data_IF_669183307326
#
_entry.id   IF_669183307326
#
_cell.length_a   1.000
_cell.length_b   1.000
_cell.length_c   1.000
_cell.angle_alpha   90.00
_cell.angle_beta   90.00
_cell.angle_gamma   90.00
#
_symmetry.space_group_name_H-M   'P 1'
#
loop_
_entity.id
_entity.type
_entity.pdbx_description
1 polymer ?
#
# COMPACT_ATOMS: atom_id res chain seq x y z
N UNK A 1 17.90 -1.51 -50.13
CA UNK A 1 17.09 -2.75 -48.91
C UNK A 1 17.66 -2.56 -47.12
N UNK A 2 16.68 -1.53 -46.98
CA UNK A 2 15.42 -1.77 -45.84
C UNK A 2 15.75 -2.43 -45.34
N UNK A 3 15.80 -2.84 -43.86
CA UNK A 3 14.71 -2.73 -42.58
C UNK A 3 15.19 -1.85 -41.72
N UNK A 4 14.45 -1.07 -41.53
CA UNK A 4 14.78 0.26 -40.04
C UNK A 4 13.34 -0.49 -39.56
N UNK A 5 13.59 -1.61 -38.18
CA UNK A 5 12.89 -1.95 -37.44
C UNK A 5 12.15 -0.81 -36.47
N UNK A 6 10.49 -0.37 -36.91
CA UNK A 6 10.18 0.47 -36.06
C UNK A 6 9.83 -0.19 -34.94
N UNK A 7 10.21 0.39 -33.79
CA UNK A 7 9.54 0.06 -32.36
C UNK A 7 8.13 0.79 -32.71
N UNK A 8 7.28 -0.31 -33.14
CA UNK A 8 5.63 0.03 -32.89
C UNK A 8 5.52 0.61 -31.51
N UNK A 9 5.31 1.86 -31.33
CA UNK A 9 4.85 2.70 -30.02
C UNK A 9 3.41 2.33 -30.22
N UNK A 10 2.56 1.48 -29.51
CA UNK A 10 1.57 1.35 -29.29
C UNK A 10 0.30 2.38 -29.99
N UNK A 11 -0.67 2.76 -31.30
CA UNK A 11 -1.31 3.32 -31.10
C UNK A 11 -1.88 4.36 -30.08
N UNK A 12 -2.37 5.54 -29.87
CA UNK A 12 -2.57 6.10 -29.18
C UNK A 12 -3.61 6.01 -28.41
N UNK A 13 -4.83 5.94 -29.07
CA UNK A 13 -5.78 4.99 -29.11
C UNK A 13 -5.62 3.94 -27.91
N UNK A 14 -4.99 2.87 -28.73
CA UNK A 14 -4.66 1.61 -27.44
C UNK A 14 -4.72 1.95 -26.08
N UNK A 15 -3.65 2.87 -25.82
CA UNK A 15 -3.16 2.69 -25.01
C UNK A 15 -3.91 3.91 -24.12
N UNK A 16 -4.84 4.30 -24.16
CA UNK A 16 -5.66 5.26 -23.46
C UNK A 16 -6.73 4.40 -23.07
N UNK A 17 -7.28 3.24 -23.01
CA UNK A 17 -7.74 2.34 -23.04
C UNK A 17 -7.58 1.56 -21.54
N UNK A 18 -6.10 1.64 -21.82
CA UNK A 18 -6.11 0.95 -20.68
C UNK A 18 -5.69 1.50 -19.38
N UNK A 19 -5.32 3.04 -19.75
CA UNK A 19 -5.65 3.88 -18.85
C UNK A 19 -6.94 4.32 -17.92
N UNK A 20 -7.89 4.00 -19.32
CA UNK A 20 -9.63 4.13 -18.54
C UNK A 20 -9.32 3.25 -17.42
N UNK A 21 -9.44 1.87 -18.41
CA UNK A 21 -9.69 0.89 -17.26
C UNK A 21 -9.17 0.87 -16.21
N UNK A 22 -7.83 1.04 -15.91
CA UNK A 22 -6.84 1.18 -14.50
C UNK A 22 -7.43 2.19 -14.02
N UNK A 23 -8.17 3.75 -14.36
CA UNK A 23 -8.61 4.78 -13.51
C UNK A 23 -9.96 4.11 -12.74
N UNK A 24 -10.58 3.55 -13.56
CA UNK A 24 -11.85 3.24 -12.89
C UNK A 24 -11.83 2.37 -12.16
N UNK A 25 -10.96 1.02 -12.36
CA UNK A 25 -10.41 0.36 -11.14
C UNK A 25 -9.72 0.80 -10.08
N UNK A 26 -9.11 2.01 -10.14
CA UNK A 26 -8.94 2.84 -9.13
C UNK A 26 -9.94 3.49 -8.38
N UNK A 27 -10.80 4.00 -9.14
CA UNK A 27 -12.31 4.46 -8.34
C UNK A 27 -12.96 3.97 -7.59
N UNK A 28 -13.37 2.46 -8.33
CA UNK A 28 -13.92 1.76 -7.73
C UNK A 28 -13.22 1.13 -6.25
N UNK A 29 -11.52 0.72 -6.42
CA UNK A 29 -11.05 0.44 -4.89
C UNK A 29 -11.05 1.46 -3.91
N UNK A 30 -11.46 3.17 -4.70
CA UNK A 30 -11.70 4.01 -3.77
C UNK A 30 -12.88 4.29 -3.00
N UNK A 31 -13.71 4.21 -3.68
CA UNK A 31 -15.01 3.88 -3.08
C UNK A 31 -15.68 2.56 -2.23
N UNK A 32 -14.67 1.44 -2.62
CA UNK A 32 -15.01 0.65 -1.91
C UNK A 32 -13.61 -0.41 -1.16
N UNK A 33 -12.63 -0.18 -1.28
CA UNK A 33 -11.36 -0.71 -1.19
C UNK A 33 -10.75 -0.43 0.10
N UNK A 34 -11.18 0.32 1.01
CA UNK A 34 -10.49 0.96 2.34
C UNK A 34 -10.71 0.11 3.57
N UNK A 35 -11.48 -1.03 3.22
CA UNK A 35 -11.87 -2.01 4.18
C UNK A 35 -10.69 -3.40 4.18
N UNK A 36 -10.25 -3.79 4.83
CA UNK A 36 -9.35 -5.16 5.51
C UNK A 36 -10.40 -6.25 5.78
N UNK A 37 -11.19 -6.42 6.38
CA UNK A 37 -12.32 -7.63 6.57
C UNK A 37 -12.95 -8.36 5.35
N UNK A 38 -13.10 -9.39 5.26
CA UNK A 38 -13.73 -10.14 4.19
C UNK A 38 -15.61 -10.13 4.26
N UNK A 39 -15.92 -9.66 5.10
CA UNK A 39 -17.27 -9.76 5.15
C UNK A 39 -18.17 -8.60 4.45
N UNK A 40 -17.05 -7.37 4.03
CA UNK A 40 -17.68 -6.24 2.96
C UNK A 40 -18.18 -6.01 2.16
N UNK A 41 -19.48 -5.66 1.91
CA UNK A 41 -20.20 -5.43 0.51
C UNK A 41 -19.43 -5.12 -0.60
N UNK A 42 -18.79 -3.54 -0.09
CA UNK A 42 -17.78 -3.47 -1.65
C UNK A 42 -16.78 -3.95 -2.08
N UNK A 43 -16.79 -5.52 -1.46
CA UNK A 43 -15.79 -6.11 -2.18
C UNK A 43 -16.38 -6.94 -3.44
N UNK A 44 -17.72 -6.94 -3.71
CA UNK A 44 -18.47 -7.26 -4.05
C UNK A 44 -18.87 -6.82 -5.73
N UNK A 45 -18.26 -5.40 -5.64
CA UNK A 45 -18.23 -4.61 -7.10
C UNK A 45 -16.28 -4.50 -7.39
N UNK A 46 -15.76 -4.46 -6.28
CA UNK A 46 -13.85 -4.05 -6.12
C UNK A 46 -13.34 -5.22 -6.76
N UNK A 47 -13.93 -6.77 -6.37
CA UNK A 47 -12.92 -7.83 -7.18
C UNK A 47 -13.11 -8.33 -8.58
N UNK A 48 -14.79 -8.14 -9.33
CA UNK A 48 -14.91 -8.53 -10.66
C UNK A 48 -14.60 -6.35 -10.85
N UNK A 49 -14.53 -5.50 -10.86
CA UNK A 49 -13.72 -4.58 -11.12
C UNK A 49 -12.61 -4.62 -11.56
N UNK A 50 -11.58 -5.62 -10.80
CA UNK A 50 -10.24 -6.06 -11.08
C UNK A 50 -9.99 -7.07 -11.82
N UNK A 51 -10.74 -7.79 -11.89
CA UNK A 51 -11.09 -8.96 -13.31
C UNK A 51 -11.08 -8.13 -14.54
N UNK A 52 -12.07 -7.25 -14.53
CA UNK A 52 -12.50 -7.10 -15.73
C UNK A 52 -11.42 -5.60 -16.45
N UNK A 53 -10.56 -5.11 -14.91
CA UNK A 53 -9.32 -4.33 -15.83
C UNK A 53 -8.21 -5.23 -16.19
N UNK A 54 -8.46 -6.24 -16.08
CA UNK A 54 -7.38 -7.51 -16.24
C UNK A 54 -7.80 -7.60 -17.30
N UNK A 55 -8.80 -7.95 -18.03
CA UNK A 55 -9.71 -8.70 -18.93
C UNK A 55 -9.37 -7.60 -20.11
N UNK A 56 -9.83 -5.77 -19.88
CA UNK A 56 -9.89 -5.04 -20.87
C UNK A 56 -8.54 -4.89 -20.91
N UNK A 57 -7.41 -4.78 -20.39
CA UNK A 57 -5.78 -4.98 -20.47
C UNK A 57 -5.36 -5.90 -21.49
N UNK A 58 -5.71 -7.24 -21.35
CA UNK A 58 -5.37 -8.45 -21.75
C UNK A 58 -6.25 -7.95 -23.37
N UNK A 59 -7.11 -7.91 -23.59
CA UNK A 59 -8.33 -7.61 -24.75
C UNK A 59 -7.35 -6.53 -25.56
N UNK A 60 -6.99 -5.33 -25.14
CA UNK A 60 -6.67 -3.94 -25.95
C UNK A 60 -5.32 -4.46 -26.54
N UNK A 61 -5.82 -4.31 -27.83
CA UNK A 61 -4.24 -4.82 -28.81
C UNK A 61 -3.10 -3.87 -28.29
N UNK A 62 -1.68 -4.23 -28.35
CA UNK A 62 -0.39 -3.54 -27.52
C UNK A 62 0.50 -4.00 -27.32
N UNK A 63 1.89 -3.77 -26.91
CA UNK A 63 3.12 -4.72 -26.03
C UNK A 63 2.65 -4.39 -24.58
N UNK A 64 2.52 -5.42 -24.09
CA UNK A 64 2.32 -5.39 -22.70
C UNK A 64 4.22 -6.10 -22.32
N UNK A 65 5.03 -4.72 -21.05
CA UNK A 65 6.06 -4.88 -21.20
C UNK A 65 6.98 -5.30 -19.50
N UNK A 66 5.87 -6.89 -19.82
CA UNK A 66 6.34 -7.84 -18.48
C UNK A 66 7.46 -8.06 -18.30
N UNK A 67 8.58 -7.81 -18.16
CA UNK A 67 9.77 -7.54 -18.49
C UNK A 67 10.70 -6.31 -17.55
N UNK A 68 10.29 -5.55 -17.68
CA UNK A 68 9.74 -4.08 -16.61
C UNK A 68 9.12 -4.58 -15.33
N UNK A 69 8.33 -4.97 -15.01
CA UNK A 69 7.66 -5.32 -13.95
C UNK A 69 8.10 -7.09 -13.32
N UNK A 70 8.96 -7.94 -14.05
CA UNK A 70 9.30 -8.82 -13.94
C UNK A 70 9.01 -9.16 -12.17
N UNK A 71 9.86 -8.38 -11.61
CA UNK A 71 10.17 -8.76 -9.81
C UNK A 71 8.65 -8.42 -9.15
N UNK A 72 7.91 -6.84 -9.28
CA UNK A 72 6.93 -6.95 -8.87
C UNK A 72 5.95 -8.37 -9.04
N UNK A 73 6.03 -8.62 -10.21
CA UNK A 73 4.83 -9.80 -10.57
C UNK A 73 5.34 -11.26 -9.94
N UNK A 74 6.62 -11.14 -10.14
CA UNK A 74 7.06 -12.60 -9.45
C UNK A 74 6.82 -12.15 -7.38
N UNK A 75 7.48 -11.23 -7.19
CA UNK A 75 6.89 -11.61 -5.61
C UNK A 75 5.14 -11.00 -5.21
N UNK A 76 4.76 -10.68 -6.21
CA UNK A 76 2.90 -10.87 -6.18
C UNK A 76 2.46 -12.24 -6.22
N UNK A 77 3.05 -12.74 -7.40
CA UNK A 77 2.93 -14.31 -7.77
C UNK A 77 3.32 -15.20 -6.74
N UNK A 78 4.60 -15.22 -6.25
CA UNK A 78 5.30 -16.08 -5.15
C UNK A 78 4.23 -16.01 -3.97
N UNK A 79 3.61 -14.82 -3.31
CA UNK A 79 2.55 -14.47 -2.54
C UNK A 79 1.79 -15.16 -2.81
N UNK A 80 0.77 -15.03 -3.70
CA UNK A 80 -0.21 -15.96 -4.51
C UNK A 80 -0.01 -17.28 -4.44
N UNK A 81 1.23 -17.92 -4.54
CA UNK A 81 1.71 -19.58 -4.76
C UNK A 81 1.73 -20.17 -3.44
N UNK A 82 2.36 -18.82 -2.40
CA UNK A 82 2.08 -19.57 -0.78
C UNK A 82 0.65 -19.99 -0.49
N UNK A 83 -0.23 -18.70 -0.77
CA UNK A 83 -1.33 -19.00 -0.43
C UNK A 83 -2.35 -20.14 -0.93
N UNK A 84 -1.86 -20.54 -2.55
CA UNK A 84 -2.29 -21.88 -2.91
C UNK A 84 -1.78 -22.79 -2.38
N UNK A 85 -0.09 -23.04 -1.82
CA UNK A 85 0.42 -24.55 -1.33
C UNK A 85 -0.70 -24.34 0.11
N UNK A 86 -0.87 -23.25 0.39
CA UNK A 86 -1.43 -23.81 1.91
C UNK A 86 -3.13 -24.11 1.74
N UNK A 87 -3.38 -24.64 0.28
CA UNK A 87 -4.98 -24.77 0.06
C UNK A 87 -4.94 -26.20 -0.36
N UNK A 88 -3.83 -26.87 -0.42
CA UNK A 88 -3.18 -28.08 -0.56
C UNK A 88 -3.74 -29.24 0.26
N UNK A 89 -4.98 -30.33 0.16
CA UNK A 89 -5.28 -30.86 1.04
C UNK A 89 -4.65 -31.86 1.36
N UNK A 90 -4.14 -32.44 2.68
CA UNK A 90 -3.07 -33.22 3.02
C UNK A 90 -3.80 -34.41 3.74
N UNK A 91 -3.56 -35.64 3.40
CA UNK A 91 -3.99 -36.59 4.06
C UNK A 91 -4.04 -36.72 5.86
N UNK A 92 -4.87 -37.31 6.14
CA UNK A 92 -4.88 -36.98 7.72
C UNK A 92 -3.57 -37.26 8.86
N UNK A 93 -2.94 -38.22 8.75
CA UNK A 93 -1.71 -38.52 9.15
C UNK A 93 -0.50 -37.57 9.10
N UNK A 94 -0.97 -37.10 7.67
CA UNK A 94 0.09 -36.20 7.05
C UNK A 94 -0.39 -34.64 8.10
N UNK A 95 -1.92 -34.05 7.89
CA UNK A 95 -2.12 -33.36 8.60
C UNK A 95 -2.11 -32.91 9.97
N UNK A 96 -1.92 -34.32 10.75
CA UNK A 96 -1.92 -34.15 12.21
C UNK A 96 -1.14 -34.14 12.65
N UNK A 97 0.55 -34.17 11.53
CA UNK A 97 1.88 -34.15 12.35
C UNK A 97 2.61 -33.17 12.06
N UNK A 98 1.32 -31.70 11.22
CA UNK A 98 1.92 -30.84 11.34
C UNK A 98 1.85 -29.79 12.47
N UNK A 99 3.18 -29.24 12.70
CA UNK A 99 3.29 -27.81 14.23
C UNK A 99 2.12 -27.38 14.12
N UNK A 100 1.66 -27.35 15.22
CA UNK A 100 0.16 -26.62 16.16
C UNK A 100 -0.83 -27.33 15.47
N UNK A 101 -0.97 -28.30 15.09
CA UNK A 101 -2.22 -28.91 14.30
C UNK A 101 -2.68 -30.36 15.38
N UNK A 102 -2.02 -30.64 16.16
CA UNK A 102 -2.20 -31.94 16.89
C UNK A 102 -3.13 -31.24 17.67
N UNK A 103 -3.61 -29.74 18.27
CA UNK A 103 -4.98 -29.65 19.03
C UNK A 103 -5.88 -29.67 18.53
N UNK A 104 -5.93 -29.70 17.36
CA UNK A 104 -7.72 -29.54 17.15
C UNK A 104 -8.20 -31.09 16.51
N UNK A 105 -7.11 -31.79 16.66
CA UNK A 105 -7.35 -33.19 16.40
C UNK A 105 -8.66 -34.07 17.32
N UNK A 106 -8.39 -33.37 19.03
CA UNK A 106 -9.63 -33.54 19.65
C UNK A 106 -11.19 -33.51 19.02
N UNK A 107 -11.28 -32.30 18.81
CA UNK A 107 -12.64 -31.70 18.25
C UNK A 107 -12.78 -32.19 16.93
N UNK A 108 -11.96 -32.44 16.27
CA UNK A 108 -11.93 -33.06 14.47
C UNK A 108 -12.30 -34.78 14.91
N UNK A 109 -11.98 -35.28 15.87
CA UNK A 109 -13.07 -36.47 16.28
C UNK A 109 -13.96 -36.90 16.81
N UNK A 110 -14.07 -35.77 17.72
CA UNK A 110 -15.50 -35.53 17.78
C UNK A 110 -16.64 -35.01 17.23
N UNK A 111 -16.67 -34.60 16.54
CA UNK A 111 -17.16 -34.31 15.16
C UNK A 111 -17.00 -34.97 13.70
N UNK A 112 -16.48 -36.28 14.24
CA UNK A 112 -16.71 -37.44 12.94
C UNK A 112 -15.66 -37.41 11.80
N UNK A 113 -14.91 -36.17 11.93
CA UNK A 113 -14.14 -35.29 10.89
C UNK A 113 -12.43 -36.14 10.38
N UNK A 114 -12.22 -37.19 11.76
CA UNK A 114 -11.11 -37.55 11.70
C UNK A 114 -10.26 -38.88 10.25
N UNK A 115 -11.05 -39.02 9.49
CA UNK A 115 -10.91 -39.43 7.95
C UNK A 115 -10.49 -38.60 6.66
N UNK A 116 -11.19 -36.99 7.31
CA UNK A 116 -11.44 -36.30 5.93
C UNK A 116 -9.65 -35.43 5.95
N UNK A 117 -9.57 -35.43 4.57
CA UNK A 117 -8.06 -34.26 3.68
C UNK A 117 -8.66 -33.10 4.09
N UNK A 118 -7.36 -32.59 4.79
CA UNK A 118 -7.32 -30.94 5.31
C UNK A 118 -6.53 -30.26 4.29
N UNK A 119 -6.74 -29.03 4.02
CA UNK A 119 -5.49 -28.36 3.54
C UNK A 119 -4.96 -27.53 5.10
N UNK A 120 -3.62 -27.23 4.82
CA UNK A 120 -2.53 -26.81 5.44
C UNK A 120 -3.06 -25.37 6.53
N UNK A 121 -3.91 -24.44 5.56
CA UNK A 121 -4.91 -23.58 5.98
C UNK A 121 -6.11 -24.24 6.82
N UNK A 122 -6.05 -23.42 8.33
CA UNK A 122 -6.82 -23.65 9.67
C UNK A 122 -8.13 -23.14 8.49
N UNK A 123 -8.36 -22.04 8.01
CA UNK A 123 -9.40 -21.12 7.32
C UNK A 123 -9.31 -21.33 5.92
N UNK A 124 -9.93 -22.44 4.79
CA UNK A 124 -9.11 -22.46 3.90
C UNK A 124 -9.96 -21.02 3.25
N UNK A 125 -11.47 -20.73 3.43
CA UNK A 125 -12.10 -19.51 2.76
C UNK A 125 -11.49 -18.36 3.20
N UNK A 126 -10.88 -18.24 4.04
CA UNK A 126 -10.30 -16.99 4.68
C UNK A 126 -8.75 -16.81 3.45
N UNK A 127 -8.32 -18.12 3.59
CA UNK A 127 -7.06 -17.95 2.68
C UNK A 127 -7.44 -17.73 1.22
N UNK A 128 -8.64 -18.47 0.54
CA UNK A 128 -9.03 -17.79 -0.60
C UNK A 128 -9.10 -16.63 -0.58
N UNK A 129 -9.94 -16.07 0.75
CA UNK A 129 -10.48 -14.66 0.35
C UNK A 129 -9.36 -14.11 -0.33
N UNK A 130 -7.99 -14.00 1.12
CA UNK A 130 -7.07 -13.40 0.86
C UNK A 130 -5.76 -13.31 -0.10
N UNK A 131 -6.26 -14.86 -1.43
CA UNK A 131 -6.06 -14.76 -2.52
C UNK A 131 -7.02 -14.05 -3.73
N UNK A 132 -7.92 -13.61 -3.52
CA UNK A 132 -8.34 -12.87 -3.87
C UNK A 132 -8.60 -11.64 -3.79
N UNK A 133 -7.79 -11.42 -1.99
CA UNK A 133 -7.46 -9.68 -2.35
C UNK A 133 -5.81 -9.55 -2.77
N UNK A 134 -5.40 -10.22 -3.72
CA UNK A 134 -4.52 -9.82 -4.60
C UNK A 134 -4.52 -9.37 -5.93
N UNK A 135 -6.09 -9.78 -6.39
CA UNK A 135 -6.59 -9.18 -7.98
C UNK A 135 -6.59 -7.79 -7.88
N UNK A 136 -6.87 -6.68 -7.00
CA UNK A 136 -6.81 -5.24 -7.27
C UNK A 136 -4.70 -4.77 -7.66
N UNK A 137 -3.93 -5.13 -6.93
CA UNK A 137 -2.56 -5.20 -7.22
C UNK A 137 -2.28 -5.69 -8.47
N UNK A 138 -2.65 -6.88 -8.69
CA UNK A 138 -2.42 -7.38 -9.86
C UNK A 138 -2.57 -6.99 -10.84
N UNK A 139 -3.83 -6.34 -11.00
CA UNK A 139 -4.30 -6.11 -12.17
C UNK A 139 -4.28 -4.44 -12.02
N UNK A 140 -3.68 -3.79 -11.29
CA UNK A 140 -2.76 -2.47 -11.43
C UNK A 140 -1.08 -2.52 -12.18
N UNK A 141 -0.54 -3.91 -11.50
CA UNK A 141 0.78 -3.83 -12.64
C UNK A 141 0.54 -4.56 -13.72
N UNK A 142 -0.39 -5.48 -13.96
CA UNK A 142 -0.78 -5.85 -15.97
C UNK A 142 -1.07 -4.88 -16.45
N UNK A 143 -1.96 -3.42 -15.73
CA UNK A 143 -2.53 -2.22 -16.79
C UNK A 143 -1.24 -1.48 -16.91
N UNK A 144 -0.28 -0.89 -15.82
CA UNK A 144 1.04 -0.09 -15.92
C UNK A 144 1.91 -0.95 -16.62
N UNK A 145 2.01 -1.92 -17.32
CA UNK A 145 3.34 -2.91 -18.29
C UNK A 145 2.55 -2.30 -19.18
N UNK A 146 1.18 -2.46 -19.63
CA UNK A 146 1.32 -1.81 -21.36
C UNK A 146 0.92 -0.57 -21.31
N UNK A 147 1.16 0.53 -20.17
CA UNK A 147 1.45 1.87 -20.27
C UNK A 147 2.13 2.88 -20.92
N UNK A 148 2.44 3.74 -21.56
CA UNK A 148 3.61 4.85 -21.88
C UNK A 148 4.27 5.01 -20.42
N UNK A 149 5.04 6.23 -20.86
CA UNK A 149 5.55 6.65 -19.48
C UNK A 149 5.32 7.77 -19.22
N UNK A 150 4.56 8.31 -20.20
CA UNK A 150 3.90 9.84 -20.19
C UNK A 150 2.60 9.29 -19.12
N UNK A 151 1.63 8.55 -19.51
CA UNK A 151 0.69 7.29 -18.91
C UNK A 151 0.86 7.17 -17.59
N UNK A 152 1.89 7.03 -17.24
CA UNK A 152 2.63 6.22 -16.13
C UNK A 152 2.62 7.43 -15.22
N UNK A 153 2.86 8.33 -15.89
CA UNK A 153 3.40 9.98 -14.97
C UNK A 153 1.25 10.63 -14.40
N UNK A 154 0.18 10.12 -15.24
CA UNK A 154 -0.80 11.15 -15.07
C UNK A 154 -1.11 10.03 -13.50
N UNK A 155 -0.15 8.46 -12.89
CA UNK A 155 -1.15 7.96 -11.83
C UNK A 155 -0.53 8.57 -10.76
N UNK A 156 0.27 9.78 -11.09
CA UNK A 156 1.07 10.61 -9.80
C UNK A 156 -0.22 11.39 -9.44
N UNK A 157 -1.20 12.27 -10.56
CA UNK A 157 -2.25 12.90 -10.80
C UNK A 157 -3.23 12.20 -9.63
N UNK A 158 -3.25 10.65 -10.31
CA UNK A 158 -4.67 9.63 -9.82
C UNK A 158 -4.02 9.48 -8.21
N UNK A 159 -3.43 9.20 -7.50
CA UNK A 159 -3.14 9.63 -6.49
C UNK A 159 -3.35 10.62 -5.23
N UNK A 160 -3.28 11.47 -6.02
CA UNK A 160 -3.75 13.05 -5.35
C UNK A 160 -5.25 13.49 -5.57
N UNK A 161 -5.20 13.12 -6.45
CA UNK A 161 -7.11 13.31 -7.12
C UNK A 161 -7.68 12.01 -5.85
N UNK A 162 -7.41 10.77 -5.18
CA UNK A 162 -7.83 9.77 -4.34
C UNK A 162 -7.59 10.21 -2.74
N UNK A 163 -6.16 11.26 -3.22
CA UNK A 163 -6.14 11.78 -1.86
C UNK A 163 -6.68 12.80 -1.31
N UNK A 164 -7.12 13.79 -2.30
CA UNK A 164 -7.80 15.02 -1.85
C UNK A 164 -9.23 14.50 -1.46
N UNK A 165 -9.83 13.22 -2.52
CA UNK A 165 -10.81 13.01 -2.18
C UNK A 165 -11.16 12.10 -0.81
N UNK A 166 -10.62 11.76 -0.45
CA UNK A 166 -10.46 11.13 1.14
C UNK A 166 -9.98 12.04 2.57
N UNK A 167 -9.31 13.06 1.88
CA UNK A 167 -9.05 14.43 2.50
C UNK A 167 -10.54 15.22 2.90
N UNK A 168 -11.28 15.25 1.89
CA UNK A 168 -12.79 15.82 1.53
C UNK A 168 -13.64 15.53 2.72
N UNK A 169 -13.73 14.03 2.13
CA UNK A 169 -14.51 12.74 2.47
C UNK A 169 -14.35 12.64 4.28
N UNK A 170 -13.01 13.15 4.66
CA UNK A 170 -12.58 13.29 6.33
C UNK A 170 -12.91 14.02 7.19
N UNK A 171 -13.13 15.35 6.04
CA UNK A 171 -13.67 16.93 7.08
C UNK A 171 -15.38 16.56 6.98
N UNK A 172 -16.08 16.21 5.94
CA UNK A 172 -17.21 15.94 5.93
C UNK A 172 -17.76 14.80 6.82
N UNK A 173 -16.72 13.74 7.48
CA UNK A 173 -17.30 12.55 7.96
C UNK A 173 -17.22 13.38 9.75
N UNK A 174 -15.97 14.32 10.10
CA UNK A 174 -15.85 15.21 10.98
C UNK A 174 -17.28 15.79 11.34
N UNK A 175 -17.85 16.91 10.66
CA UNK A 175 -18.34 18.09 10.55
C UNK A 175 -19.90 17.69 10.37
N UNK A 176 -20.15 16.05 10.42
CA UNK A 176 -21.29 15.59 10.15
C UNK A 176 -21.83 14.91 11.64
N UNK A 177 -20.69 14.38 12.64
CA UNK A 177 -20.69 14.06 13.87
C UNK A 177 -20.84 12.45 13.34
N UNK A 178 -20.77 11.40 14.78
CA UNK A 178 -20.26 9.89 15.09
C UNK A 178 -21.40 9.80 14.11
N UNK A 179 -22.76 9.73 14.04
CA UNK A 179 -23.60 9.37 13.30
C UNK A 179 -24.20 9.42 12.06
N UNK A 180 -22.94 10.50 11.45
CA UNK A 180 -23.28 11.09 9.93
C UNK A 180 -23.36 10.20 8.48
N UNK A 181 -24.17 10.21 7.52
CA UNK A 181 -23.91 9.38 6.72
C UNK A 181 -22.81 9.39 5.59
N UNK A 182 -21.22 10.02 6.09
CA UNK A 182 -20.45 10.03 4.88
C UNK A 182 -19.22 8.66 5.67
N UNK A 183 -20.10 7.99 6.65
CA UNK A 183 -18.84 6.87 6.76
C UNK A 183 -19.26 5.83 5.86
N UNK A 184 -18.67 5.45 4.93
CA UNK A 184 -18.41 4.22 3.49
C UNK A 184 -18.50 2.79 4.55
N UNK A 185 -18.57 2.50 5.56
CA UNK A 185 -18.33 1.21 6.02
C UNK A 185 -19.08 1.48 7.51
N UNK A 186 -19.85 -0.07 7.80
CA UNK A 186 -20.50 0.24 9.00
C UNK A 186 -19.14 0.07 10.48
N UNK A 187 -18.32 -0.58 10.03
CA UNK A 187 -17.39 -1.17 11.42
C UNK A 187 -16.20 0.28 10.97
N UNK A 188 -15.93 1.14 11.31
CA UNK A 188 -15.00 2.34 11.11
C UNK A 188 -14.93 3.36 12.23
N UNK A 189 -13.57 4.34 12.51
CA UNK A 189 -13.16 4.96 13.32
C UNK A 189 -14.08 6.50 13.40
N UNK A 190 -15.68 6.27 14.04
CA UNK A 190 -16.61 7.21 14.01
C UNK A 190 -16.41 8.38 15.00
N UNK A 191 -16.74 9.35 14.56
CA UNK A 191 -16.57 10.97 15.09
C UNK A 191 -14.93 11.03 14.62
N UNK A 192 -13.88 10.41 13.96
CA UNK A 192 -12.37 10.90 13.36
C UNK A 192 -12.67 10.94 12.00
N UNK A 193 -11.57 11.34 11.26
CA UNK A 193 -11.41 11.57 9.91
C UNK A 193 -10.96 10.11 9.27
N UNK A 194 -11.70 9.26 8.93
CA UNK A 194 -11.20 8.16 8.14
C UNK A 194 -11.50 8.39 6.43
N UNK A 195 -12.16 9.19 6.17
CA UNK A 195 -11.52 9.46 4.64
C UNK A 195 -12.78 8.14 3.98
N UNK A 196 -11.68 7.85 2.45
CA UNK A 196 -11.85 6.74 1.85
C UNK A 196 -11.89 5.30 3.00
N UNK A 197 -11.79 4.87 3.76
CA UNK A 197 -10.95 4.02 4.43
C UNK A 197 -11.75 3.54 5.80
N UNK A 198 -12.11 2.38 6.49
CA UNK A 198 -12.54 1.92 7.65
C UNK A 198 -11.30 2.39 8.66
N UNK A 199 -10.35 2.01 8.70
CA UNK A 199 -9.33 2.51 9.56
C UNK A 199 -8.53 3.76 9.08
N UNK A 200 -8.76 5.18 10.53
CA UNK A 200 -8.12 6.28 10.45
C UNK A 200 -6.51 6.11 10.58
N UNK A 201 -6.03 5.46 10.63
CA UNK A 201 -4.80 5.10 10.53
C UNK A 201 -3.86 4.84 8.56
N UNK A 202 -5.02 4.11 7.89
CA UNK A 202 -4.97 4.19 6.57
C UNK A 202 -5.28 5.44 5.86
N UNK A 203 -6.19 6.14 6.06
CA UNK A 203 -6.20 7.48 5.64
C UNK A 203 -5.38 8.45 5.36
N UNK A 204 -4.59 8.54 7.49
CA UNK A 204 -3.68 9.10 7.50
C UNK A 204 -2.58 8.82 6.47
N UNK A 205 -2.28 7.82 6.40
CA UNK A 205 -1.13 7.00 5.55
C UNK A 205 -1.16 7.26 4.43
N UNK A 206 -2.53 7.51 3.88
CA UNK A 206 -2.69 8.03 2.21
C UNK A 206 -2.30 9.47 2.56
N UNK A 207 -2.63 10.11 2.94
CA UNK A 207 -2.43 11.63 2.94
C UNK A 207 -1.02 11.58 3.30
N UNK A 208 -0.34 11.05 3.89
CA UNK A 208 1.01 11.60 4.45
C UNK A 208 1.81 11.00 2.85
N UNK A 209 1.44 10.26 2.46
CA UNK A 209 1.91 9.44 1.21
C UNK A 209 1.80 10.77 0.10
N UNK A 210 0.46 11.31 -0.29
CA UNK A 210 0.17 12.08 -1.09
C UNK A 210 1.06 13.16 -1.00
N UNK A 211 1.92 13.96 0.17
CA UNK A 211 2.53 14.69 0.26
C UNK A 211 3.66 15.02 -0.90
N UNK A 212 4.67 13.89 -0.69
CA UNK A 212 5.65 13.78 -2.06
C UNK A 212 5.37 13.52 -3.24
N UNK A 213 3.77 13.13 -3.40
CA UNK A 213 3.41 13.23 -5.04
C UNK A 213 2.80 14.24 -5.48
N UNK A 214 2.31 15.42 -4.35
CA UNK A 214 2.36 16.88 -5.07
C UNK A 214 3.54 17.40 -5.24
N UNK A 215 4.82 17.09 -4.77
CA UNK A 215 5.66 17.46 -5.10
C UNK A 215 6.49 17.36 -6.40
N UNK A 216 6.09 15.70 -6.21
CA UNK A 216 6.62 14.94 -7.76
C UNK A 216 5.64 15.72 -8.51
N UNK A 217 4.58 16.06 -8.90
CA UNK A 217 3.12 16.90 -10.01
C UNK A 217 4.09 18.00 -10.20
N UNK A 218 4.52 18.94 -9.43
CA UNK A 218 5.01 20.29 -9.42
C UNK A 218 6.70 20.27 -10.22
N UNK A 219 7.32 18.70 -10.56
CA UNK A 219 8.40 18.83 -11.35
C UNK A 219 8.27 18.40 -12.53
N UNK A 220 6.87 17.54 -12.52
CA UNK A 220 6.69 17.03 -14.07
C UNK A 220 6.65 18.34 -15.16
N UNK A 221 7.10 18.07 -16.49
CA UNK A 221 7.14 18.63 -17.29
C UNK A 221 5.81 19.75 -17.70
N UNK A 222 5.55 20.98 -17.81
CA UNK A 222 4.94 21.63 -17.80
C UNK A 222 4.88 23.06 -19.40
N UNK A 223 3.41 22.53 -19.90
CA UNK A 223 2.87 23.60 -20.90
C UNK A 223 3.43 25.02 -21.37
N UNK A 224 3.28 25.65 -19.83
CA UNK A 224 3.77 27.32 -20.00
C UNK A 224 4.50 27.72 -18.83
N UNK A 225 4.93 28.68 -18.13
CA UNK A 225 5.93 29.26 -16.74
C UNK A 225 4.34 29.18 -16.11
N UNK A 226 3.48 29.89 -16.55
CA UNK A 226 1.99 30.28 -15.67
C UNK A 226 1.34 29.04 -15.43
N UNK A 227 1.57 28.33 -16.01
CA UNK A 227 0.42 26.76 -15.66
C UNK A 227 1.65 26.07 -14.40
N UNK A 228 2.94 25.75 -14.59
CA UNK A 228 3.84 25.70 -14.02
C UNK A 228 3.63 25.88 -12.64
N UNK A 229 3.61 27.50 -12.21
CA UNK A 229 2.72 28.11 -11.26
C UNK A 229 1.39 27.68 -10.25
N UNK A 230 0.32 27.91 -11.00
CA UNK A 230 -0.93 27.39 -11.02
C UNK A 230 -0.77 26.03 -10.24
N UNK A 231 0.09 24.84 -11.11
CA UNK A 231 0.38 23.55 -10.01
C UNK A 231 1.37 23.77 -8.98
N UNK A 232 1.60 24.52 -8.86
CA UNK A 232 2.61 25.03 -7.65
C UNK A 232 1.49 25.41 -6.46
N UNK A 233 1.14 26.53 -6.79
CA UNK A 233 -0.07 27.13 -6.01
C UNK A 233 -1.37 25.93 -5.53
N UNK A 234 -1.21 25.22 -6.40
CA UNK A 234 -2.62 24.13 -6.17
C UNK A 234 -1.84 23.45 -5.39
N UNK A 235 -0.72 22.50 -5.69
CA UNK A 235 0.12 21.47 -4.62
C UNK A 235 0.66 22.11 -3.41
N UNK A 236 0.53 23.50 -3.21
CA UNK A 236 0.77 24.19 -2.13
C UNK A 236 -0.13 24.32 -1.22
N UNK A 237 -1.73 24.46 -1.76
CA UNK A 237 -2.87 24.77 -0.96
C UNK A 237 -3.64 23.00 -0.82
N UNK A 238 -3.28 22.03 -1.74
CA UNK A 238 -3.59 20.56 -1.27
C UNK A 238 -2.63 19.96 -0.12
N UNK A 239 -1.37 20.36 0.03
CA UNK A 239 -0.68 20.08 0.78
C UNK A 239 -1.15 20.87 2.33
N UNK A 240 -1.39 21.70 2.40
CA UNK A 240 -1.80 22.19 3.74
C UNK A 240 -2.92 21.80 3.56
N UNK A 241 -4.16 21.42 3.01
CA UNK A 241 -4.99 20.61 3.25
C UNK A 241 -4.95 19.53 3.91
N UNK A 242 -4.18 18.76 3.45
CA UNK A 242 -3.74 17.02 4.02
C UNK A 242 -2.92 17.55 5.11
N UNK A 243 -2.04 18.38 5.39
CA UNK A 243 -1.60 18.59 6.86
C UNK A 243 -2.41 18.74 8.00
N UNK A 244 -3.71 19.52 7.36
CA UNK A 244 -4.67 19.74 8.46
C UNK A 244 -5.93 18.29 8.93
N UNK A 245 -6.19 17.76 7.53
CA UNK A 245 -6.86 16.40 8.20
C UNK A 245 -5.92 15.56 8.74
N UNK A 246 -4.67 15.38 8.67
CA UNK A 246 -4.09 14.33 9.23
C UNK A 246 -4.06 14.13 10.71
N UNK A 247 -4.01 15.44 11.90
CA UNK A 247 -4.50 15.40 12.71
C UNK A 247 -5.67 14.74 13.23
N UNK A 248 -7.18 15.57 12.05
CA UNK A 248 -8.33 14.98 12.55
C UNK A 248 -8.49 13.50 12.38
N UNK A 249 -7.38 12.95 12.01
CA UNK A 249 -7.52 11.30 11.75
C UNK A 249 -7.23 10.88 13.24
N UNK A 250 -6.94 11.57 14.67
CA UNK A 250 -6.54 10.73 15.71
C UNK A 250 -5.46 9.99 15.49
N UNK A 251 -4.67 9.57 14.54
CA UNK A 251 -3.57 9.10 14.54
C UNK A 251 -1.96 9.36 14.75
N UNK A 252 -1.55 8.67 16.04
CA UNK A 252 0.05 9.46 16.30
C UNK A 252 0.75 8.77 15.34
N UNK A 253 0.31 7.69 14.60
CA UNK A 253 1.66 7.34 13.71
C UNK A 253 1.39 7.50 12.17
N UNK A 254 -0.30 8.09 12.20
CA UNK A 254 -0.71 9.25 10.93
C UNK A 254 -0.06 10.28 11.24
N UNK A 255 0.62 10.86 12.08
CA UNK A 255 1.38 12.62 12.13
C UNK A 255 2.83 12.21 12.02
N UNK A 256 3.43 11.10 12.33
CA UNK A 256 4.77 10.64 12.18
C UNK A 256 5.02 10.89 10.68
N UNK A 257 3.99 10.23 10.13
CA UNK A 257 3.91 9.45 8.59
C UNK A 257 3.56 10.78 7.98
N UNK A 258 3.05 11.97 8.14
CA UNK A 258 2.69 13.03 7.75
C UNK A 258 4.04 13.70 7.89
N UNK A 259 4.61 13.91 9.17
CA UNK A 259 5.68 14.49 8.82
C UNK A 259 7.02 14.09 8.37
N UNK A 260 7.04 12.84 8.10
CA UNK A 260 7.99 12.19 7.33
C UNK A 260 7.79 12.45 5.95
N UNK A 261 6.48 11.94 5.18
CA UNK A 261 6.12 12.57 4.03
C UNK A 261 6.17 14.38 3.93
N UNK A 262 6.10 15.25 4.83
CA UNK A 262 6.43 16.59 4.27
C UNK A 262 7.85 16.53 4.28
N UNK A 263 8.58 15.85 4.95
CA UNK A 263 10.28 16.10 4.71
C UNK A 263 10.70 15.63 3.74
N UNK A 264 9.79 14.52 3.03
CA UNK A 264 10.47 13.71 2.18
C UNK A 264 9.90 14.72 0.79
N UNK A 265 9.00 15.18 0.65
CA UNK A 265 8.57 16.23 -0.05
C UNK A 265 9.49 17.05 -0.12
N UNK A 266 10.41 17.81 0.97
CA UNK A 266 11.26 19.04 0.42
C UNK A 266 12.54 18.47 -0.22
N UNK A 267 12.87 17.26 -0.11
CA UNK A 267 14.00 16.30 -0.18
C UNK A 267 13.88 15.54 -1.63
N UNK A 268 13.06 15.23 -1.99
CA UNK A 268 12.95 14.40 -2.98
C UNK A 268 13.72 14.68 -4.48
N UNK A 269 13.67 15.88 -4.61
CA UNK A 269 14.15 16.62 -5.66
C UNK A 269 14.96 17.89 -5.36
N UNK A 270 16.35 17.93 -5.56
CA UNK A 270 16.52 20.02 -5.18
C UNK A 270 16.15 20.92 -5.51
N UNK A 271 15.90 22.04 -4.77
CA UNK A 271 15.57 23.18 -5.94
C UNK A 271 16.80 23.32 -6.68
N UNK A 272 16.04 23.58 -8.18
CA UNK A 272 17.13 23.93 -9.16
C UNK A 272 18.10 24.93 -8.30
N UNK A 273 19.44 24.81 -8.29
CA UNK A 273 20.48 25.61 -7.74
C UNK A 273 20.68 26.84 -8.43
N UNK A 274 20.45 27.09 -9.52
CA UNK A 274 20.95 28.38 -10.30
C UNK A 274 19.84 29.48 -9.88
N UNK A 275 19.24 29.29 -8.94
CA UNK A 275 17.72 30.54 -8.55
C UNK A 275 17.35 30.46 -6.86
N UNK A 276 18.17 29.62 -5.74
CA UNK A 276 18.00 29.22 -4.73
C UNK A 276 18.33 30.46 -4.02
N UNK A 277 17.49 31.83 -3.89
CA UNK A 277 18.36 32.93 -2.96
C UNK A 277 18.03 32.27 -1.35
N UNK A 278 19.68 32.69 -0.33
CA UNK A 278 19.59 32.78 0.67
C UNK A 278 18.65 32.33 1.65
N UNK A 279 17.46 33.38 1.33
CA UNK A 279 16.49 33.12 2.15
C UNK A 279 15.14 32.70 2.05
N UNK A 280 15.43 31.83 0.68
CA UNK A 280 14.18 30.82 0.51
C UNK A 280 14.95 29.46 1.33
N UNK A 281 16.31 28.93 1.33
CA UNK A 281 16.71 28.36 2.14
C UNK A 281 16.37 28.34 3.71
N UNK A 282 16.37 29.24 4.08
CA UNK A 282 15.85 29.67 5.66
C UNK A 282 14.36 29.47 5.66
N UNK A 283 13.84 30.22 4.98
CA UNK A 283 11.98 29.97 5.17
C UNK A 283 12.10 27.49 4.94
N UNK A 284 12.72 27.20 4.34
CA UNK A 284 12.86 25.65 4.28
C UNK A 284 13.15 25.14 5.70
N UNK A 285 14.04 25.53 5.83
CA UNK A 285 14.70 25.39 7.21
C UNK A 285 13.56 25.34 8.22
N UNK A 286 13.45 26.71 8.38
CA UNK A 286 12.08 26.75 9.32
C UNK A 286 10.87 25.74 9.15
N UNK A 287 10.39 25.99 8.11
CA UNK A 287 9.19 24.63 7.71
C UNK A 287 9.63 23.55 8.09
N UNK A 288 10.47 22.83 8.20
CA UNK A 288 11.11 21.69 8.05
C UNK A 288 11.27 21.42 10.15
N UNK A 289 11.28 22.56 10.99
CA UNK A 289 10.77 21.91 12.32
C UNK A 289 9.94 22.94 12.53
N UNK A 290 8.87 24.09 11.91
CA UNK A 290 8.02 23.76 12.41
C UNK A 290 6.73 23.18 12.27
N UNK A 291 7.08 22.83 10.89
CA UNK A 291 5.33 22.07 10.51
C UNK A 291 5.40 20.76 11.14
N UNK A 292 6.39 19.89 11.63
CA UNK A 292 6.39 18.39 12.35
C UNK A 292 6.44 19.16 13.79
N UNK A 293 6.89 19.99 14.24
CA UNK A 293 6.57 20.39 15.97
C UNK A 293 5.26 21.07 15.55
N UNK A 294 4.33 21.59 14.83
CA UNK A 294 3.10 22.19 14.83
C UNK A 294 2.26 20.97 14.66
N UNK A 295 2.38 19.70 14.00
CA UNK A 295 1.70 18.83 13.78
C UNK A 295 1.84 18.30 15.16
N UNK A 296 2.51 17.95 15.75
CA UNK A 296 3.14 17.08 17.20
C UNK A 296 2.41 17.43 17.95
N UNK A 297 2.33 19.25 18.81
CA UNK A 297 1.63 20.35 19.31
C UNK A 297 -0.24 19.62 19.28
N UNK A 298 -0.37 19.79 17.77
CA UNK A 298 -1.72 19.68 17.44
C UNK A 298 -2.31 18.39 17.86
N UNK A 299 -1.58 16.95 17.56
CA UNK A 299 -1.75 16.09 18.22
C UNK A 299 -1.84 15.90 19.99
N UNK A 300 -1.11 16.39 20.60
CA UNK A 300 -1.21 16.63 21.93
C UNK A 300 -2.32 17.36 22.63
N UNK A 301 -2.59 18.58 21.22
CA UNK A 301 -3.96 19.21 21.55
C UNK A 301 -5.13 18.77 21.52
N UNK A 302 -5.07 17.73 20.17
CA UNK A 302 -6.37 17.11 20.07
C UNK A 302 -6.26 15.99 20.95
N UNK A 303 -5.54 15.59 21.74
CA UNK A 303 -5.39 14.51 22.88
C UNK A 303 -6.51 15.04 23.91
N UNK A 304 -6.29 16.36 24.27
CA UNK A 304 -7.22 17.06 25.62
C UNK A 304 -8.67 17.77 25.28
N UNK A 305 -8.92 18.00 24.03
CA UNK A 305 -9.80 18.24 23.42
C UNK A 305 -11.65 17.42 22.90
N UNK A 306 -10.68 16.48 22.71
CA UNK A 306 -12.36 15.44 22.10
C UNK A 306 -12.48 15.25 23.62
N UNK A 307 -14.26 14.85 23.84
CA UNK A 307 -14.18 14.38 25.22
C UNK A 307 -13.30 13.02 25.90
N UNK A 308 -12.61 13.51 26.82
CA UNK A 308 -11.70 12.56 27.33
C UNK A 308 -12.14 11.81 27.67
N UNK A 309 -13.09 10.81 28.50
CA UNK A 309 -13.31 9.60 28.84
C UNK A 309 -13.74 8.79 27.84
N UNK A 310 -13.89 9.25 26.39
CA UNK A 310 -14.58 7.69 25.90
C UNK A 310 -13.70 7.28 24.67
N UNK A 311 -12.81 8.05 24.22
CA UNK A 311 -11.66 7.94 23.09
C UNK A 311 -10.28 7.64 23.87
N UNK A 312 -9.87 7.89 24.79
CA UNK A 312 -9.11 7.85 25.40
C UNK A 312 -9.10 6.44 26.05
N UNK A 313 -9.71 5.92 26.83
CA UNK A 313 -10.68 5.00 27.78
C UNK A 313 -10.33 3.74 25.96
N UNK A 314 -11.14 3.66 25.04
CA UNK A 314 -10.98 2.79 23.80
C UNK A 314 -9.77 3.04 22.93
N UNK A 315 -9.21 3.99 23.28
CA UNK A 315 -7.91 4.27 22.41
C UNK A 315 -6.61 3.44 23.22
N UNK A 316 -6.58 3.57 24.78
CA UNK A 316 -5.40 3.57 25.27
C UNK A 316 -5.60 1.66 25.40
N UNK A 317 -6.82 1.25 25.58
CA UNK A 317 -7.15 -0.08 25.61
C UNK A 317 -6.84 -0.58 24.79
N UNK A 318 -7.27 -0.13 23.40
CA UNK A 318 -6.66 -0.61 22.19
C UNK A 318 -5.24 -0.77 22.06
N UNK A 319 -4.43 0.22 22.00
CA UNK A 319 -2.89 0.01 22.56
C UNK A 319 -2.66 -0.75 23.33
N UNK A 320 -2.94 -0.83 24.46
CA UNK A 320 -2.53 -2.48 25.91
C UNK A 320 -2.73 -3.31 25.07
N UNK A 321 -3.81 -3.72 24.34
CA UNK A 321 -4.16 -4.76 24.09
C UNK A 321 -3.03 -5.58 22.38
N UNK A 322 -2.92 -4.26 21.50
CA UNK A 322 -1.93 -4.77 20.89
C UNK A 322 -0.37 -5.06 21.46
N UNK A 323 0.17 -4.32 22.27
CA UNK A 323 1.16 -4.76 22.92
C UNK A 323 1.08 -5.74 23.18
N UNK A 324 -0.17 -6.34 24.34
CA UNK A 324 -0.52 -7.51 25.18
C UNK A 324 -0.50 -8.73 24.11
N UNK A 325 -0.97 -8.65 23.07
CA UNK A 325 -0.97 -9.37 21.66
C UNK A 325 0.17 -9.78 21.23
N UNK A 326 1.24 -9.46 20.92
CA UNK A 326 2.27 -9.26 20.50
C UNK A 326 3.06 -10.91 21.19
N UNK A 327 3.30 -10.81 22.57
CA UNK A 327 4.35 -12.36 22.85
C UNK A 327 3.19 -13.68 22.30
N UNK A 328 1.94 -13.32 22.63
CA UNK A 328 0.49 -14.68 22.00
C UNK A 328 0.75 -14.27 20.50
N UNK A 329 1.22 -13.80 19.64
CA UNK A 329 1.33 -13.61 18.13
C UNK A 329 2.50 -14.95 18.14
N UNK A 330 3.62 -14.28 18.86
CA UNK A 330 4.62 -14.77 18.95
C UNK A 330 4.94 -16.22 19.37
N UNK A 331 3.92 -17.04 20.05
CA UNK A 331 3.92 -18.15 20.45
C UNK A 331 2.76 -19.03 19.64
N UNK A 332 2.21 -18.10 18.87
CA UNK A 332 1.43 -18.65 17.76
C UNK A 332 2.21 -19.28 16.36
N UNK A 333 3.10 -18.04 16.22
CA UNK A 333 3.86 -18.07 14.81
C UNK A 333 4.91 -19.64 15.44
N UNK A 334 5.60 -19.25 16.74
CA UNK A 334 6.25 -20.72 17.09
C UNK A 334 5.68 -21.94 16.58
N UNK A 335 4.56 -22.12 17.30
CA UNK A 335 3.80 -23.17 16.79
C UNK A 335 3.12 -23.75 15.50
N UNK A 336 3.30 -22.65 14.67
CA UNK A 336 3.02 -23.17 13.81
C UNK A 336 4.44 -23.17 12.32
N UNK A 337 5.44 -22.54 13.19
CA UNK A 337 6.22 -22.87 12.03
C UNK A 337 6.94 -23.98 11.91
N UNK A 338 7.56 -24.07 10.27
CA UNK A 338 7.45 -23.16 9.66
C UNK A 338 6.33 -22.94 8.14
N UNK A 339 5.30 -23.42 8.40
CA UNK A 339 4.25 -23.72 7.23
C UNK A 339 3.25 -22.16 7.46
N UNK A 340 3.01 -21.37 8.39
CA UNK A 340 2.04 -20.89 9.46
C UNK A 340 0.58 -21.06 9.31
N UNK A 341 -0.08 -20.07 9.94
CA UNK A 341 -1.28 -21.07 10.07
C UNK A 341 -2.29 -20.97 8.83
N UNK A 342 -1.83 -20.05 7.83
CA UNK A 342 -2.86 -19.98 6.44
C UNK A 342 -3.44 -18.50 6.45
N UNK A 343 -3.11 -17.80 5.44
CA UNK A 343 -3.64 -16.30 5.13
C UNK A 343 -4.84 -16.13 5.47
N UNK A 344 -5.14 -14.97 5.99
CA UNK A 344 -6.59 -14.21 6.96
C UNK A 344 -7.11 -15.01 7.90
N UNK A 345 -6.12 -16.42 8.26
CA UNK A 345 -6.63 -17.07 9.77
C UNK A 345 -6.15 -15.90 10.73
N UNK A 346 -5.93 -14.94 10.99
CA UNK A 346 -5.23 -14.54 12.27
C UNK A 346 -6.36 -14.30 13.32
N UNK A 347 -7.76 -13.56 13.00
CA UNK A 347 -8.31 -13.55 14.04
C UNK A 347 -9.55 -14.92 14.66
N UNK A 348 -9.95 -16.22 13.86
CA UNK A 348 -9.75 -17.34 14.72
C UNK A 348 -9.09 -18.15 15.11
N UNK A 349 -7.44 -18.20 14.66
CA UNK A 349 -6.49 -18.58 15.67
C UNK A 349 -6.18 -18.07 16.15
N UNK A 350 -6.39 -16.59 16.39
CA UNK A 350 -5.63 -15.85 17.76
C UNK A 350 -6.81 -15.77 18.51
N UNK A 351 -8.04 -16.06 18.29
CA UNK A 351 -9.32 -16.32 19.58
C UNK A 351 -8.85 -17.78 20.45
N UNK A 352 -8.74 -18.80 19.91
CA UNK A 352 -8.00 -20.13 20.42
C UNK A 352 -7.10 -20.13 21.50
N UNK A 353 -6.01 -18.48 21.42
CA UNK A 353 -4.77 -18.24 22.25
C UNK A 353 -4.59 -17.31 23.10
N UNK A 354 -6.23 -16.29 23.01
CA UNK A 354 -6.51 -15.46 23.36
C UNK A 354 -6.70 -15.27 25.46
N UNK A 355 -5.99 -15.13 26.36
CA UNK A 355 -6.08 -15.28 27.71
C UNK A 355 -7.60 -15.12 28.20
N UNK A 356 -8.23 -15.67 29.11
CA UNK A 356 -9.74 -15.29 29.57
C UNK A 356 -9.22 -13.81 30.14
N UNK A 357 -7.87 -13.07 30.78
CA UNK A 357 -8.14 -11.98 31.59
C UNK A 357 -8.06 -11.02 30.13
N UNK A 358 -7.71 -11.61 29.71
CA UNK A 358 -7.72 -10.20 27.94
C UNK A 358 -9.52 -10.46 27.04
N UNK A 359 -9.98 -11.41 27.18
CA UNK A 359 -11.28 -11.13 27.10
C UNK A 359 -12.25 -10.08 26.72
N UNK A 360 -12.58 -9.40 25.74
CA UNK A 360 -13.74 -8.55 25.96
C UNK A 360 -14.73 -8.39 25.36
N UNK A 361 -15.52 -7.98 24.82
CA UNK A 361 -16.94 -7.47 24.12
C UNK A 361 -16.16 -7.23 22.71
N UNK A 362 -14.75 -6.72 22.46
CA UNK A 362 -14.53 -6.64 21.22
C UNK A 362 -13.19 -7.41 20.69
N UNK A 363 -13.32 -7.66 19.59
CA UNK A 363 -11.92 -8.74 19.56
C UNK A 363 -10.43 -7.86 18.22
N UNK A 364 -9.63 -8.60 18.10
CA UNK A 364 -8.75 -8.18 17.74
C UNK A 364 -8.13 -8.52 15.93
N UNK A 365 -8.87 -7.98 14.77
CA UNK A 365 -9.39 -8.59 13.41
C UNK A 365 -8.05 -8.46 13.20
N UNK A 366 -7.03 -8.18 13.24
CA UNK A 366 -5.45 -8.18 12.77
C UNK A 366 -4.32 -7.61 13.86
N UNK A 367 -3.30 -8.46 13.62
CA UNK A 367 -1.73 -8.38 14.48
C UNK A 367 -1.59 -6.72 14.87
N UNK A 368 -1.99 -5.41 14.02
CA UNK A 368 -1.39 -4.75 13.62
C UNK A 368 0.02 -4.26 13.74
N UNK A 369 0.61 -5.31 12.73
CA UNK A 369 1.82 -5.54 12.53
C UNK A 369 1.89 -6.33 11.17
N UNK A 370 2.04 -6.03 10.02
CA UNK A 370 1.99 -6.61 8.88
C UNK A 370 2.83 -7.91 9.17
N UNK A 371 3.97 -7.33 9.46
CA UNK A 371 5.42 -8.49 10.07
C UNK A 371 5.13 -9.57 10.75
N UNK A 372 4.28 -9.41 11.68
CA UNK A 372 4.07 -10.52 12.35
C UNK A 372 2.57 -11.50 12.24
N UNK A 373 2.11 -10.74 11.25
CA UNK A 373 0.79 -11.23 11.13
C UNK A 373 1.17 -12.12 9.64
N UNK A 374 2.46 -11.76 9.32
CA UNK A 374 2.99 -12.38 7.75
C UNK A 374 4.09 -13.51 8.49
N UNK A 375 4.18 -13.51 9.43
CA UNK A 375 4.93 -14.63 10.19
C UNK A 375 4.07 -15.79 10.30
N UNK A 376 2.84 -15.26 11.15
CA UNK A 376 2.01 -16.13 12.07
C UNK A 376 1.30 -16.46 10.19
N UNK A 377 0.67 -16.25 9.45
CA UNK A 377 0.27 -17.02 8.49
C UNK A 377 0.68 -17.27 7.56
N UNK A 378 1.70 -16.97 7.07
CA UNK A 378 2.78 -17.22 5.90
C UNK A 378 3.81 -18.19 5.91
N UNK A 379 4.00 -18.08 7.21
CA UNK A 379 5.46 -18.93 7.76
C UNK A 379 6.81 -18.50 7.33
N UNK A 380 7.87 -19.22 6.87
CA UNK A 380 8.89 -19.10 6.83
C UNK A 380 8.97 -19.25 5.11
N UNK A 381 7.96 -19.13 4.41
CA UNK A 381 7.71 -18.96 2.54
C UNK A 381 7.53 -17.56 2.63
N UNK A 382 6.77 -16.70 3.34
CA UNK A 382 6.42 -15.43 3.37
C UNK A 382 7.24 -14.70 4.03
N UNK A 383 8.37 -14.84 5.29
CA UNK A 383 8.99 -13.97 5.48
C UNK A 383 10.52 -14.20 4.59
N UNK A 384 10.58 -15.05 4.01
CA UNK A 384 11.35 -15.26 2.78
C UNK A 384 11.11 -14.54 1.25
N UNK A 385 9.90 -14.25 1.35
CA UNK A 385 9.34 -13.11 0.25
C UNK A 385 9.75 -11.82 0.62
N UNK A 386 9.01 -11.36 2.05
CA UNK A 386 9.41 -10.19 2.30
C UNK A 386 10.86 -9.96 2.76
N UNK A 387 11.91 -10.76 2.73
CA UNK A 387 12.95 -10.76 2.54
C UNK A 387 13.30 -10.26 1.28
N UNK A 388 12.88 -11.02 0.23
CA UNK A 388 13.60 -10.61 -1.47
C UNK A 388 13.12 -9.40 -1.92
N UNK A 389 11.79 -8.97 -0.99
CA UNK A 389 11.43 -7.29 -1.72
C UNK A 389 12.20 -6.46 -0.29
N UNK A 390 12.22 -6.74 0.17
CA UNK A 390 13.37 -5.90 0.93
C UNK A 390 14.74 -5.89 0.59
N UNK A 391 15.57 -7.10 0.01
CA UNK A 391 16.56 -6.83 -1.06
C UNK A 391 16.06 -5.83 -2.08
N UNK A 392 15.37 -6.00 -2.75
CA UNK A 392 15.02 -5.90 -4.09
C UNK A 392 14.71 -3.77 -4.14
N UNK A 393 14.22 -3.49 -3.21
CA UNK A 393 13.59 -2.36 -2.50
C UNK A 393 14.96 -1.47 -2.28
N UNK A 394 16.32 -2.57 -1.96
CA UNK A 394 17.28 -2.04 -1.35
C UNK A 394 17.91 -2.16 -2.55
N UNK A 395 18.16 -2.66 -3.28
CA UNK A 395 18.92 -2.61 -4.59
C UNK A 395 18.39 -2.02 -5.27
N UNK A 396 17.17 -1.38 -5.49
CA UNK A 396 16.16 -0.73 -6.94
C UNK A 396 16.44 1.05 -6.32
N UNK A 397 16.16 1.10 -4.72
CA UNK A 397 16.44 2.64 -4.18
C UNK A 397 17.42 2.68 -4.16
N UNK A 398 18.74 2.02 -4.04
CA UNK A 398 20.35 2.37 -4.52
C UNK A 398 20.37 2.80 -5.48
N UNK A 399 19.96 2.80 -6.55
CA UNK A 399 20.13 2.89 -7.97
C UNK A 399 19.30 4.20 -8.17
N UNK A 400 17.85 4.42 -7.73
CA UNK A 400 17.35 5.17 -7.80
C UNK A 400 17.97 6.60 -7.24
N UNK A 401 18.51 6.27 -5.76
CA UNK A 401 19.01 7.28 -5.55
C UNK A 401 20.66 7.76 -5.54
N UNK A 402 21.29 6.61 -6.80
CA UNK A 402 22.52 7.36 -7.21
C UNK A 402 22.75 7.78 -8.51
N UNK A 403 21.85 7.77 -9.16
CA UNK A 403 21.26 8.85 -10.23
C UNK A 403 21.04 10.09 -9.96
N UNK A 404 21.39 10.91 -10.57
CA UNK A 404 20.76 12.71 -10.36
C UNK A 404 19.63 12.85 -11.41
N UNK A 405 19.23 13.45 -10.22
CA UNK A 405 17.79 13.31 -10.70
C UNK A 405 17.42 14.81 -11.74
N UNK A 406 18.12 14.64 -12.99
CA UNK A 406 17.79 15.19 -14.33
C UNK A 406 16.41 14.54 -15.11
N UNK A 407 16.07 13.19 -15.00
CA UNK A 407 15.31 12.51 -15.53
C UNK A 407 13.75 12.14 -15.08
N UNK A 408 12.89 12.14 -15.49
CA UNK A 408 11.92 12.43 -15.22
C UNK A 408 11.23 10.63 -14.53
N UNK A 409 11.75 9.55 -14.91
CA UNK A 409 11.92 8.17 -14.27
C UNK A 409 12.53 7.91 -13.07
N UNK A 410 13.73 8.91 -13.16
CA UNK A 410 14.74 8.83 -11.87
C UNK A 410 13.74 9.30 -10.64
N UNK A 411 12.79 10.81 -11.20
CA UNK A 411 12.12 10.74 -9.86
C UNK A 411 11.22 10.13 -9.76
N UNK A 412 10.33 9.73 -10.48
CA UNK A 412 9.20 8.52 -10.28
C UNK A 412 9.68 7.43 -9.34
N UNK A 413 10.43 7.05 -9.92
CA UNK A 413 11.35 5.99 -8.71
C UNK A 413 11.95 5.85 -7.59
N UNK A 414 12.32 7.42 -7.40
CA UNK A 414 12.38 8.38 -5.96
C UNK A 414 10.86 8.27 -5.21
N UNK A 415 10.25 8.68 -5.92
CA UNK A 415 8.52 8.70 -5.47
C UNK A 415 8.13 7.22 -4.91
N UNK A 416 8.57 6.68 -5.80
CA UNK A 416 8.08 4.89 -5.43
C UNK A 416 8.63 4.41 -4.28
N UNK A 417 10.06 4.37 -4.33
CA UNK A 417 10.52 4.23 -3.08
C UNK A 417 10.18 4.95 -1.51
N UNK A 418 10.33 6.64 -1.97
CA UNK A 418 9.74 6.98 -0.88
C UNK A 418 8.41 6.48 -0.16
N UNK A 419 7.53 6.08 -0.91
CA UNK A 419 6.09 5.62 -0.64
C UNK A 419 6.16 4.23 -0.17
N UNK A 420 6.54 3.34 -0.65
CA UNK A 420 6.95 2.37 0.00
C UNK A 420 7.38 2.27 1.35
N UNK A 421 8.26 3.13 1.27
CA UNK A 421 8.68 3.25 3.01
C UNK A 421 7.95 3.79 3.80
N UNK A 422 7.24 4.33 3.39
CA UNK A 422 6.20 5.07 4.13
C UNK A 422 5.09 3.82 5.04
N UNK A 423 4.74 3.33 3.85
CA UNK A 423 3.81 2.32 4.01
C UNK A 423 4.26 1.54 4.66
N UNK A 424 5.63 0.72 4.30
CA UNK A 424 6.50 -0.30 5.31
C UNK A 424 6.17 -0.15 6.69
N UNK A 425 6.80 1.70 7.30
CA UNK A 425 7.30 2.40 8.42
C UNK A 425 5.36 2.09 8.72
N UNK A 426 4.25 2.18 8.23
CA UNK A 426 3.47 1.77 8.96
C UNK A 426 2.60 0.38 9.11
N UNK A 427 3.39 0.11 8.40
CA UNK A 427 3.03 -1.53 8.66
C UNK A 427 4.25 -2.34 9.63
N UNK A 428 4.45 -1.54 10.67
CA UNK A 428 5.06 -1.86 11.54
C UNK A 428 4.06 -1.23 12.99
N UNK A 429 3.05 -1.13 12.69
CA UNK A 429 2.18 -0.20 13.42
C UNK A 429 0.61 -0.48 13.64
N UNK A 430 0.61 -0.99 12.02
CA UNK A 430 -0.51 -1.31 11.63
C UNK A 430 -0.54 -2.37 10.82
N UNK A 431 -2.28 -2.47 9.09
CA UNK A 431 -1.80 -3.66 8.52
C UNK A 431 -2.23 -2.81 7.29
N UNK A 432 -1.87 -1.40 7.08
CA UNK A 432 -2.15 -1.13 5.64
C UNK A 432 -2.31 -1.49 4.27
N UNK A 433 -1.30 -2.55 4.41
CA UNK A 433 -1.73 -3.64 2.97
C UNK A 433 -2.76 -4.23 2.78
N UNK A 434 -3.39 -4.48 3.84
CA UNK A 434 -4.30 -5.39 3.92
C UNK A 434 -6.15 -4.68 3.30
N UNK A 435 -5.60 -3.39 3.05
CA UNK A 435 -6.55 -2.64 1.96
C UNK A 435 -6.41 -2.91 0.51
N UNK A 436 -7.15 -3.34 -0.45
CA UNK A 436 -7.34 -3.47 -1.46
C UNK A 436 -7.00 -1.53 -2.44
N UNK A 437 -7.38 0.04 -1.45
CA UNK A 437 -7.10 0.79 -2.25
C UNK A 437 -5.58 0.93 -2.16
N UNK A 438 -4.88 0.83 -0.79
CA UNK A 438 -3.43 1.09 0.01
C UNK A 438 -2.70 0.01 -1.10
N UNK A 439 -3.20 -1.36 -1.21
CA UNK A 439 -2.77 -2.40 -2.46
C UNK A 439 -2.32 -2.20 -3.63
N UNK A 440 -3.20 -0.88 -4.40
CA UNK A 440 -3.18 -0.60 -5.13
C UNK A 440 -1.72 0.52 -5.41
N UNK A 441 -1.88 1.44 -4.51
CA UNK A 441 -1.15 2.50 -4.22
C UNK A 441 0.17 1.85 -4.59
N UNK A 442 0.56 0.98 -3.73
CA UNK A 442 1.58 0.09 -2.99
C UNK A 442 2.08 -0.26 -4.51
N UNK A 443 1.27 -1.31 -5.28
CA UNK A 443 1.61 -1.94 -6.51
C UNK A 443 2.17 -0.23 -7.45
N UNK A 444 1.34 0.80 -7.21
CA UNK A 444 1.73 1.85 -8.24
C UNK A 444 2.72 2.31 -8.19
N UNK A 445 3.39 2.65 -6.87
CA UNK A 445 4.93 2.72 -6.05
C UNK A 445 5.94 1.39 -6.34
N UNK A 446 5.56 0.59 -6.36
CA UNK A 446 6.23 -0.66 -7.12
C UNK A 446 6.47 -0.56 -8.51
N UNK A 447 5.54 -0.17 -9.44
CA UNK A 447 5.69 -0.06 -10.78
C UNK A 447 6.94 0.94 -10.86
N UNK A 448 6.67 2.52 -10.19
CA UNK A 448 7.58 3.77 -10.61
C UNK A 448 8.78 2.84 -9.90
N UNK A 449 9.16 2.45 -8.51
CA UNK A 449 10.56 2.09 -8.51
C UNK A 449 11.38 0.98 -9.53
N UNK A 450 10.15 0.09 -10.22
CA UNK A 450 10.53 -0.73 -10.96
C UNK A 450 11.45 -0.54 -12.29
N UNK A 451 10.98 0.87 -12.56
CA UNK A 451 11.34 1.94 -13.59
C UNK A 451 12.52 2.06 -13.91
N UNK A 452 13.96 2.11 -13.23
CA UNK A 452 14.79 2.54 -12.65
C UNK A 452 15.27 1.56 -13.95
N UNK A 453 15.10 0.00 -13.82
CA UNK A 453 15.69 -0.73 -14.62
C UNK A 453 15.21 -0.35 -16.54
N UNK A 454 14.75 0.08 -16.69
CA UNK A 454 14.90 0.46 -18.17
C UNK A 454 15.65 1.60 -18.70
N UNK A 455 16.40 2.32 -17.80
CA UNK A 455 17.29 3.20 -18.04
C UNK A 455 18.62 2.69 -18.20
N UNK A 456 18.84 1.36 -17.04
CA UNK A 456 19.85 0.74 -17.10
C UNK A 456 20.51 0.55 -18.51
N UNK A 457 18.83 -0.70 -19.11
CA UNK A 457 19.49 -1.11 -20.28
C UNK A 457 19.86 0.03 -21.55
N UNK A 458 18.90 1.18 -21.41
CA UNK A 458 19.77 1.66 -22.21
C UNK A 458 20.55 2.68 -22.81
N UNK A 459 21.52 2.97 -21.45
CA UNK A 459 22.95 3.01 -21.29
C UNK A 459 23.79 2.16 -22.19
N UNK A 460 23.68 0.76 -22.16
CA UNK A 460 24.11 -0.73 -22.21
C UNK A 460 23.89 -0.39 -23.83
N UNK A 461 22.60 -0.46 -24.37
CA UNK A 461 22.63 -0.30 -25.49
C UNK A 461 23.21 0.70 -25.84
N UNK A 462 23.73 1.90 -26.12
CA UNK A 462 24.33 2.94 -26.47
C UNK A 462 25.93 2.49 -26.81
N UNK A 463 26.13 2.40 -25.67
CA UNK A 463 27.42 1.95 -25.68
C UNK A 463 27.87 0.44 -26.37
N UNK A 464 27.25 -0.10 -26.59
CA UNK A 464 27.17 -1.33 -27.79
C UNK A 464 26.84 -1.18 -29.37
N UNK A 465 25.92 0.17 -29.44
CA UNK A 465 26.32 0.65 -31.03
C UNK A 465 27.72 1.47 -30.96
N UNK A 466 28.18 2.22 -30.28
CA UNK A 466 29.14 2.98 -30.55
C UNK A 466 30.54 2.59 -30.84
N UNK A 467 30.77 1.57 -30.49
CA UNK A 467 31.64 0.36 -30.88
C UNK A 467 31.52 -0.38 -31.94
N UNK A 468 30.65 -0.47 -32.88
CA UNK A 468 30.53 -1.33 -33.87
C UNK A 468 30.29 0.18 -35.67
N UNK A 469 30.43 1.17 -35.25
CA UNK A 469 30.72 2.21 -35.87
C UNK A 469 32.18 2.37 -36.15
N UNK A 470 32.71 2.18 -35.74
CA UNK A 470 34.26 2.26 -35.87
C UNK A 470 35.29 1.11 -36.09
N UNK A 471 34.80 0.53 -37.07
CA UNK A 471 35.60 -0.54 -37.58
C UNK A 471 35.01 -1.12 -39.52
#
# INVERSE_FOLDING_TARGET
MTTYATQATAAPEESNLRLIALLLLLAACALGGGASRSDVVSLLYVRPAAILCIVAVLLTPGKLDLHLLRVPFALLGGLALVMLVQLIPLPPGLWAAMPGHAQYLEVISLSGGAGEWRPISLAPFETVNSLFGLLPPAAVLLAVSGLSYTQRQHLVLAVIVIATASATLGLLQITSGVDGPFYLYNVTSRGLATGLFANRNHNALLLAAALPALRMWTLLPAKSAQFRMSRTWIAIGLGLFFLLIIPATGSRAGLLAGAAGFVIAIFIAPFAPDYVHARRLRWLRWALLVVPALLMLLALWFDRGLSLERLVTAGELANEKRLLALPIIATIVRDFFPFGTGFGTFDPVFRGYEPDGMLTLTYLNRAHNDLMELAMTGGLLACLLLLAFLVWLGVMGRRALARKPSGGAGLLARLGMCMIGLILLASLTDYPLSTPLLGCVFAIACSWLAEISLCVSGSHRRAKTDWKVVA
#
